data_IF_669730183949
#
_entry.id   IF_669730183949
#
_cell.length_a   1.000
_cell.length_b   1.000
_cell.length_c   1.000
_cell.angle_alpha   90.00
_cell.angle_beta   90.00
_cell.angle_gamma   90.00
#
_symmetry.space_group_name_H-M   'P 1'
#
loop_
_entity.id
_entity.type
_entity.pdbx_description
1 polymer ?
#
# COMPACT_ATOMS: atom_id res chain seq x y z
N UNK A 1 18.13 10.25 -10.78
CA UNK A 1 17.20 11.39 -10.62
C UNK A 1 17.46 12.00 -9.66
N UNK A 2 17.84 13.28 -10.26
CA UNK A 2 19.04 14.67 -10.01
C UNK A 2 17.95 15.68 -9.25
N UNK A 3 17.05 15.68 -10.13
CA UNK A 3 16.56 17.27 -9.92
C UNK A 3 15.07 16.72 -9.44
N UNK A 4 13.96 17.52 -9.14
CA UNK A 4 12.32 17.19 -8.86
C UNK A 4 11.71 17.12 -10.02
N UNK A 5 12.15 17.67 -11.42
CA UNK A 5 11.83 17.34 -13.05
C UNK A 5 11.88 15.62 -13.41
N UNK A 6 12.95 15.28 -12.99
CA UNK A 6 13.41 13.80 -13.17
C UNK A 6 12.74 12.96 -12.35
N UNK A 7 12.13 13.73 -11.01
CA UNK A 7 10.95 13.07 -10.24
C UNK A 7 9.61 12.87 -10.86
N UNK A 8 9.46 14.12 -11.44
CA UNK A 8 7.80 13.87 -12.14
C UNK A 8 8.09 13.20 -13.29
N UNK A 9 9.08 13.23 -13.46
CA UNK A 9 9.02 12.15 -15.07
C UNK A 9 9.35 10.88 -14.87
N UNK A 10 9.53 10.27 -13.70
CA UNK A 10 9.48 9.22 -13.42
C UNK A 10 8.42 8.28 -13.26
N UNK A 11 7.67 9.33 -12.18
CA UNK A 11 6.41 8.98 -11.46
C UNK A 11 5.01 9.17 -12.75
N UNK A 12 5.61 10.15 -13.52
CA UNK A 12 4.66 10.22 -14.93
C UNK A 12 4.81 9.13 -15.78
N UNK A 13 6.18 8.37 -16.10
CA UNK A 13 6.19 6.95 -16.44
C UNK A 13 5.50 6.00 -16.38
N UNK A 14 5.35 5.91 -14.84
CA UNK A 14 4.76 4.90 -14.06
C UNK A 14 3.48 5.15 -13.89
N UNK A 15 2.83 6.34 -13.70
CA UNK A 15 1.51 6.33 -13.70
C UNK A 15 0.39 6.50 -14.94
N UNK A 16 0.86 6.79 -16.17
CA UNK A 16 0.39 6.85 -17.25
C UNK A 16 0.73 5.47 -17.76
N UNK A 17 1.44 4.29 -17.30
CA UNK A 17 0.83 3.05 -16.99
C UNK A 17 -0.03 2.26 -16.30
N UNK A 18 0.04 2.72 -14.82
CA UNK A 18 -0.98 2.52 -14.29
C UNK A 18 -2.72 2.83 -14.49
N UNK A 19 -2.51 4.28 -15.16
CA UNK A 19 -3.62 4.14 -15.65
C UNK A 19 -3.84 3.47 -17.19
N UNK A 20 -3.06 3.11 -17.99
CA UNK A 20 -3.53 2.46 -19.19
C UNK A 20 -4.09 0.95 -19.44
N UNK A 21 -3.31 0.40 -17.40
CA UNK A 21 -4.04 -1.09 -17.01
C UNK A 21 -5.17 -0.53 -16.19
N UNK A 22 -5.68 0.52 -15.90
CA UNK A 22 -6.82 1.17 -15.01
C UNK A 22 -8.06 0.56 -16.44
N UNK A 23 -7.48 1.59 -17.36
CA UNK A 23 -8.47 1.82 -18.39
C UNK A 23 -8.97 0.26 -19.06
N UNK A 24 -7.88 -0.23 -19.31
CA UNK A 24 -8.01 -1.81 -19.78
C UNK A 24 -9.15 -2.59 -19.46
N UNK A 25 -9.11 -2.44 -18.03
CA UNK A 25 -9.68 -3.45 -16.89
C UNK A 25 -11.02 -2.74 -16.82
N UNK A 26 -11.34 -1.42 -16.95
CA UNK A 26 -12.60 -0.62 -17.09
C UNK A 26 -13.74 -1.32 -17.64
N UNK A 27 -14.83 -1.11 -17.16
CA UNK A 27 -16.04 -2.00 -17.65
C UNK A 27 -16.41 -3.51 -17.81
N UNK A 28 -15.66 -4.07 -17.23
CA UNK A 28 -15.14 -5.51 -17.12
C UNK A 28 -15.92 -6.15 -15.86
N UNK A 29 -16.91 -6.92 -15.60
CA UNK A 29 -17.33 -7.90 -14.30
C UNK A 29 -15.74 -8.89 -14.35
N UNK A 30 -15.57 -8.01 -12.74
CA UNK A 30 -14.74 -9.46 -12.27
C UNK A 30 -15.44 -10.43 -12.31
N UNK A 31 -14.47 -11.15 -12.17
CA UNK A 31 -14.97 -13.37 -11.37
C UNK A 31 -15.45 -13.34 -10.12
N UNK A 32 -15.07 -12.53 -9.41
CA UNK A 32 -15.20 -12.27 -7.68
C UNK A 32 -15.08 -11.04 -7.35
N UNK A 33 -15.86 -10.91 -6.20
CA UNK A 33 -15.41 -9.80 -5.29
C UNK A 33 -14.23 -9.78 -4.73
N UNK A 34 -13.34 -10.63 -4.78
CA UNK A 34 -11.64 -10.49 -4.28
C UNK A 34 -11.11 -9.76 -5.73
N UNK A 35 -11.50 -10.20 -6.44
CA UNK A 35 -10.51 -9.88 -7.84
C UNK A 35 -11.49 -7.81 -8.01
N UNK A 36 -12.22 -7.75 -7.97
CA UNK A 36 -13.68 -6.10 -7.45
C UNK A 36 -12.15 -5.43 -6.93
N UNK A 37 -11.63 -5.94 -5.71
CA UNK A 37 -11.06 -5.68 -4.95
C UNK A 37 -9.76 -4.97 -5.04
N UNK A 38 -9.33 -6.27 -5.49
CA UNK A 38 -8.12 -6.17 -6.01
C UNK A 38 -7.67 -5.21 -7.28
N UNK A 39 -8.52 -4.90 -8.12
CA UNK A 39 -8.56 -3.79 -8.93
C UNK A 39 -9.31 -2.65 -8.40
N UNK A 40 -9.29 -2.03 -7.30
CA UNK A 40 -9.51 -1.48 -6.46
C UNK A 40 -8.73 -0.60 -5.77
N UNK A 41 -7.76 -1.77 -5.55
CA UNK A 41 -6.36 -1.50 -5.18
C UNK A 41 -5.32 -0.66 -5.82
N UNK A 42 -5.54 -1.16 -7.01
CA UNK A 42 -4.92 -0.57 -8.23
C UNK A 42 -5.03 1.04 -8.42
N UNK A 43 -6.01 1.24 -8.09
CA UNK A 43 -6.98 2.50 -8.35
C UNK A 43 -6.11 3.38 -7.17
N UNK A 44 -6.41 2.62 -6.49
CA UNK A 44 -6.06 3.41 -4.89
C UNK A 44 -4.30 3.74 -4.74
N UNK A 45 -3.41 2.99 -4.93
CA UNK A 45 -2.29 3.01 -5.65
C UNK A 45 -2.15 3.96 -6.53
N UNK A 46 -2.86 4.26 -7.53
CA UNK A 46 -2.65 5.20 -8.82
C UNK A 46 -2.88 6.63 -8.13
N UNK A 47 -4.38 6.95 -7.69
CA UNK A 47 -5.12 8.23 -7.09
C UNK A 47 -3.90 8.67 -6.19
N UNK A 48 -3.05 7.56 -4.76
CA UNK A 48 -1.68 8.19 -4.32
C UNK A 48 -0.63 8.69 -4.99
N UNK A 49 -0.40 7.81 -5.98
CA UNK A 49 0.83 8.20 -6.91
C UNK A 49 0.78 9.50 -7.40
N UNK A 50 -0.79 9.89 -7.60
CA UNK A 50 -1.42 11.29 -8.53
C UNK A 50 -0.83 12.04 -7.60
N UNK A 51 -1.33 12.04 -6.62
CA UNK A 51 -1.57 13.41 -5.24
C UNK A 51 -0.26 13.53 -4.89
N UNK A 52 0.90 12.26 -4.36
CA UNK A 52 2.31 12.63 -4.14
C UNK A 52 3.07 13.68 -5.50
N UNK A 53 2.27 13.17 -7.00
CA UNK A 53 3.32 13.66 -8.04
C UNK A 53 2.76 14.94 -7.83
N UNK A 54 1.38 15.73 -7.63
CA UNK A 54 0.86 17.43 -7.65
C UNK A 54 1.74 17.60 -6.29
N UNK A 55 2.22 17.19 -5.22
CA UNK A 55 3.28 18.00 -4.30
C UNK A 55 4.34 17.88 -5.09
N UNK A 56 5.21 17.64 -5.42
CA UNK A 56 6.19 17.76 -5.98
C UNK A 56 6.55 19.55 -6.82
N UNK A 57 4.97 19.99 -6.99
CA UNK A 57 5.20 21.20 -7.55
C UNK A 57 5.29 21.84 -6.49
N UNK A 58 5.52 21.66 -5.27
CA UNK A 58 4.80 22.46 -3.62
C UNK A 58 3.44 23.48 -3.78
N UNK A 59 3.58 23.76 -2.44
CA UNK A 59 2.48 24.52 -2.17
C UNK A 59 2.58 25.54 -2.15
N UNK A 60 2.24 26.97 -3.28
CA UNK A 60 2.17 28.35 -2.90
C UNK A 60 1.12 29.10 -2.45
N UNK A 61 0.80 30.16 -1.77
CA UNK A 61 0.08 30.70 -1.36
C UNK A 61 -0.07 32.19 -1.66
N UNK A 62 -1.23 32.94 -1.86
CA UNK A 62 -1.32 34.40 -2.96
C UNK A 62 -2.20 35.31 -1.59
N UNK A 63 -2.06 36.31 -1.13
CA UNK A 63 -3.15 36.93 -0.71
C UNK A 63 -2.83 38.97 -1.38
N UNK A 64 -3.76 39.33 -1.50
CA UNK A 64 -3.74 40.59 -2.86
C UNK A 64 -2.50 40.59 -3.33
N UNK A 65 -1.43 41.42 -2.69
CA UNK A 65 0.54 41.72 -3.51
C UNK A 65 0.90 40.78 -2.70
N UNK A 66 0.81 40.01 -2.15
CA UNK A 66 1.64 39.04 -1.26
C UNK A 66 1.79 37.89 -1.58
N UNK A 67 2.78 37.28 -1.71
CA UNK A 67 2.91 35.84 -2.56
C UNK A 67 4.12 34.77 -1.69
N UNK A 68 3.32 34.03 -1.31
CA UNK A 68 4.20 32.76 -0.55
C UNK A 68 4.59 32.01 -1.88
N UNK A 69 5.87 31.89 -2.56
CA UNK A 69 6.54 31.12 -3.20
C UNK A 69 6.42 29.41 -3.13
N UNK A 70 6.20 28.33 -4.23
CA UNK A 70 6.18 27.34 -3.56
C UNK A 70 7.02 26.25 -3.35
N UNK A 71 6.61 25.86 -1.66
CA UNK A 71 7.39 25.25 -1.23
C UNK A 71 7.08 23.49 -1.31
N UNK A 72 7.81 22.84 -1.13
CA UNK A 72 7.53 20.82 -0.99
C UNK A 72 7.46 20.73 0.08
N UNK A 73 6.27 20.11 0.84
CA UNK A 73 6.41 19.78 1.81
C UNK A 73 6.62 18.46 2.02
N UNK A 74 8.32 17.72 2.58
CA UNK A 74 8.33 16.86 2.28
C UNK A 74 7.98 15.84 3.63
N UNK A 75 7.03 16.75 4.80
CA UNK A 75 6.53 15.65 5.35
C UNK A 75 5.35 14.75 5.32
N UNK A 76 4.50 15.54 4.41
CA UNK A 76 3.30 15.45 3.47
C UNK A 76 3.54 14.52 2.88
N UNK A 77 4.50 14.07 1.99
CA UNK A 77 5.68 13.43 1.35
C UNK A 77 5.43 12.03 1.35
N UNK A 78 6.22 12.06 3.05
CA UNK A 78 6.51 11.02 3.39
C UNK A 78 4.79 10.52 4.01
N UNK A 79 4.31 10.68 4.55
CA UNK A 79 3.42 10.48 4.81
C UNK A 79 2.41 9.78 3.46
N UNK A 80 2.27 9.97 2.13
CA UNK A 80 1.91 9.51 1.20
C UNK A 80 3.23 8.13 1.24
N UNK A 81 3.95 8.36 1.09
CA UNK A 81 5.23 7.27 1.07
C UNK A 81 4.72 6.12 1.76
N UNK A 82 4.32 6.58 3.09
CA UNK A 82 3.82 5.50 4.42
C UNK A 82 2.73 4.77 4.01
N UNK A 83 1.66 5.27 3.41
CA UNK A 83 0.27 4.87 3.27
C UNK A 83 0.31 4.08 1.95
N UNK A 84 1.24 4.20 0.83
CA UNK A 84 1.66 3.71 -0.18
C UNK A 84 2.38 2.14 0.31
N UNK A 85 3.43 2.09 1.15
CA UNK A 85 3.89 0.91 1.56
C UNK A 85 3.39 0.16 2.20
N UNK A 86 2.10 0.95 3.23
CA UNK A 86 1.12 0.50 4.06
C UNK A 86 0.11 -0.73 3.26
N UNK A 87 -0.55 0.46 1.96
CA UNK A 87 -0.65 -0.58 1.35
C UNK A 87 -0.11 -1.77 0.24
N UNK A 88 0.46 -1.48 0.06
CA UNK A 88 1.05 -2.30 -0.70
C UNK A 88 1.59 -3.96 0.38
N UNK A 89 1.98 -3.38 1.79
CA UNK A 89 2.26 -4.69 2.52
C UNK A 89 0.64 -5.46 2.62
N UNK A 90 -0.49 -4.60 3.03
CA UNK A 90 -1.92 -5.68 3.16
C UNK A 90 -2.16 -5.81 1.77
N UNK A 91 -1.76 -5.35 0.14
CA UNK A 91 -1.98 -5.84 -0.82
C UNK A 91 -1.33 -7.34 -1.30
N UNK A 92 -0.08 -7.54 -0.74
CA UNK A 92 0.94 -8.44 -0.37
C UNK A 92 0.42 -9.59 0.63
N UNK A 93 -0.42 -9.50 1.79
CA UNK A 93 -1.05 -10.46 2.34
C UNK A 93 -2.49 -10.99 2.29
N UNK A 94 -2.74 -10.16 1.55
CA UNK A 94 -4.37 -10.43 0.71
C UNK A 94 -4.15 -11.41 -0.71
N UNK A 95 -3.11 -10.78 -1.81
CA UNK A 95 -3.36 -11.20 -2.73
C UNK A 95 -2.50 -12.15 -3.28
N UNK A 96 -1.24 -11.72 -3.11
CA UNK A 96 0.03 -12.37 -3.55
C UNK A 96 0.69 -14.04 -2.82
N UNK A 97 0.54 -13.52 -1.48
CA UNK A 97 1.27 -14.86 -0.34
C UNK A 97 0.38 -15.76 0.20
N UNK A 98 -0.83 -15.32 -0.01
CA UNK A 98 -1.56 -16.77 0.22
C UNK A 98 -1.42 -17.83 -0.81
N UNK A 99 -1.13 -19.11 -0.71
CA UNK A 99 -0.45 -20.32 -1.41
C UNK A 99 -1.62 -20.69 -2.01
N UNK A 100 -3.09 -20.98 -1.02
CA UNK A 100 -4.08 -21.27 -1.78
C UNK A 100 -5.70 -20.46 -1.31
N UNK A 101 -6.40 -20.67 -2.34
CA UNK A 101 -7.82 -20.28 -2.06
C UNK A 101 -8.37 -20.04 -0.68
N UNK A 102 -8.11 -21.11 0.22
CA UNK A 102 -8.47 -21.23 1.28
C UNK A 102 -7.27 -20.27 2.31
N UNK A 103 -6.67 -20.39 2.15
CA UNK A 103 -5.81 -19.28 2.57
C UNK A 103 -6.08 -17.99 2.79
N UNK A 104 -6.39 -17.82 1.01
CA UNK A 104 -6.79 -16.35 0.87
C UNK A 104 -8.04 -16.10 1.69
N UNK A 105 -9.10 -16.59 1.45
CA UNK A 105 -10.05 -16.59 2.14
C UNK A 105 -10.11 -16.28 3.30
N UNK A 106 -9.30 -16.75 4.14
CA UNK A 106 -8.86 -16.95 5.75
C UNK A 106 -8.61 -15.15 5.85
N UNK A 107 -7.51 -14.94 5.43
CA UNK A 107 -6.65 -13.50 5.45
C UNK A 107 -7.84 -12.26 5.27
N UNK A 108 -8.57 -12.32 3.90
CA UNK A 108 -9.40 -11.81 3.49
C UNK A 108 -10.55 -11.51 4.76
N UNK A 109 -11.11 -12.82 4.71
CA UNK A 109 -12.00 -12.48 5.94
C UNK A 109 -11.63 -11.80 7.41
N UNK A 110 -10.60 -12.01 7.41
CA UNK A 110 -9.75 -11.56 8.77
C UNK A 110 -9.64 -10.26 8.85
N UNK A 111 -9.04 -9.05 7.18
CA UNK A 111 -9.31 -7.70 7.36
C UNK A 111 -10.21 -7.33 7.01
N UNK A 112 -11.64 -8.05 6.75
CA UNK A 112 -13.13 -7.55 6.60
C UNK A 112 -13.48 -7.17 7.79
N UNK A 113 -13.64 -8.22 8.69
CA UNK A 113 -13.52 -8.62 10.06
C UNK A 113 -13.02 -6.81 10.88
N UNK A 114 -12.40 -7.03 10.45
CA UNK A 114 -10.94 -5.95 11.66
C UNK A 114 -11.46 -4.38 11.19
N UNK A 115 -12.18 -4.67 9.54
CA UNK A 115 -12.01 -2.97 9.43
C UNK A 115 -13.58 -2.19 9.63
N UNK A 116 -14.58 -3.47 9.66
CA UNK A 116 -15.54 -3.30 10.09
C UNK A 116 -15.66 -2.70 11.65
N UNK A 117 -15.39 -3.75 12.68
CA UNK A 117 -14.98 -3.78 13.59
C UNK A 117 -14.02 -2.54 14.31
N UNK A 118 -13.35 -1.84 13.55
CA UNK A 118 -12.96 -0.73 14.35
C UNK A 118 -13.72 0.72 13.71
N UNK A 119 -14.24 0.90 12.79
CA UNK A 119 -15.76 1.80 12.53
C UNK A 119 -16.49 1.59 13.32
N UNK A 120 -17.13 0.39 13.50
CA UNK A 120 -17.92 -0.03 15.17
C UNK A 120 -17.49 0.29 16.65
N UNK A 121 -16.35 0.46 16.70
CA UNK A 121 -15.70 1.13 17.89
C UNK A 121 -15.77 2.97 18.17
N UNK A 122 -15.69 3.86 16.68
CA UNK A 122 -15.20 4.57 16.90
C UNK A 122 -16.79 5.48 16.26
N UNK A 123 -17.68 4.58 16.53
CA UNK A 123 -19.01 5.44 16.71
C UNK A 123 -19.52 6.17 17.92
N UNK A 124 -19.80 7.73 17.83
CA UNK A 124 -20.16 8.24 18.91
C UNK A 124 -21.88 7.75 19.12
N UNK A 125 -22.04 8.22 20.26
CA UNK A 125 -23.88 7.80 20.93
C UNK A 125 -25.00 8.35 19.94
N UNK A 126 -24.47 9.87 19.74
CA UNK A 126 -25.24 10.34 18.68
C UNK A 126 -25.48 10.04 17.20
N UNK A 127 -24.62 9.08 16.77
CA UNK A 127 -24.66 8.93 15.58
C UNK A 127 -24.89 7.35 15.40
N UNK A 128 -25.15 6.26 16.64
CA UNK A 128 -25.63 5.48 16.38
C UNK A 128 -27.28 5.19 16.13
N UNK A 129 -28.00 6.18 16.46
CA UNK A 129 -29.58 6.03 16.54
C UNK A 129 -29.88 6.67 14.70
N UNK A 130 -29.20 7.49 13.81
CA UNK A 130 -29.21 7.75 12.81
C UNK A 130 -28.83 6.36 11.79
N UNK A 131 -28.02 5.73 12.38
CA UNK A 131 -27.18 4.70 11.69
C UNK A 131 -27.64 3.14 11.90
N UNK A 132 -28.58 3.08 13.05
CA UNK A 132 -29.15 1.60 13.29
C UNK A 132 -28.48 0.34 12.48
N UNK A 133 -29.51 0.45 11.37
CA UNK A 133 -29.62 -0.46 10.06
C UNK A 133 -28.45 -0.78 9.30
N UNK A 134 -27.52 0.72 9.31
CA UNK A 134 -26.01 0.28 8.90
C UNK A 134 -25.21 -0.49 9.90
N UNK A 135 -25.43 0.14 10.68
CA UNK A 135 -24.13 -0.83 12.25
C UNK A 135 -24.67 -2.54 12.22
N UNK A 136 -26.23 -2.53 12.16
CA UNK A 136 -26.87 -4.07 12.35
C UNK A 136 -26.17 -4.90 11.00
N UNK A 137 -26.24 -4.28 9.48
CA UNK A 137 -25.40 -4.96 8.41
C UNK A 137 -24.08 -5.12 8.74
N UNK A 138 -23.45 -4.53 9.14
CA UNK A 138 -22.24 -4.28 9.70
C UNK A 138 -21.59 -4.83 10.22
N UNK A 139 -22.27 -5.62 11.74
CA UNK A 139 -22.10 -6.68 12.71
C UNK A 139 -22.49 -8.16 11.95
N UNK A 140 -23.49 -8.18 11.28
CA UNK A 140 -23.89 -9.08 10.32
C UNK A 140 -22.83 -9.70 9.40
N UNK A 141 -22.08 -8.34 8.65
CA UNK A 141 -20.69 -8.81 7.99
C UNK A 141 -19.82 -9.40 8.41
N UNK A 142 -19.97 -8.94 9.64
CA UNK A 142 -18.52 -9.24 10.58
C UNK A 142 -18.50 -11.24 11.08
N UNK A 143 -19.67 -11.32 11.06
CA UNK A 143 -20.51 -12.86 11.98
C UNK A 143 -20.46 -13.49 10.53
N UNK A 144 -20.33 -13.38 9.42
CA UNK A 144 -20.73 -13.82 8.02
C UNK A 144 -19.25 -14.00 7.80
N UNK A 145 -18.33 -13.27 8.19
CA UNK A 145 -16.51 -13.22 7.92
C UNK A 145 -16.25 -14.47 9.03
N UNK A 146 -16.52 -14.50 10.32
CA UNK A 146 -16.55 -15.30 10.75
C UNK A 146 -16.65 -16.69 10.64
N UNK A 147 -18.00 -16.90 10.06
CA UNK A 147 -18.66 -18.39 9.74
C UNK A 147 -18.04 -18.81 8.44
N UNK A 148 -17.65 -18.06 7.30
CA UNK A 148 -17.06 -18.40 6.07
C UNK A 148 -15.67 -18.87 6.61
N UNK A 149 -14.58 -18.56 7.86
CA UNK A 149 -13.22 -18.89 7.60
C UNK A 149 -13.46 -20.19 8.58
N UNK A 150 -14.70 -20.65 9.37
CA UNK A 150 -14.87 -21.78 10.04
C UNK A 150 -15.23 -22.66 9.44
N UNK A 151 -15.64 -22.57 8.12
CA UNK A 151 -16.70 -23.29 7.13
C UNK A 151 -15.45 -24.15 6.34
N UNK A 152 -14.66 -23.36 6.34
CA UNK A 152 -12.96 -23.55 5.30
C UNK A 152 -12.62 -25.16 5.78
N UNK A 153 -12.18 -26.21 4.69
CA UNK A 153 -11.49 -26.97 4.89
C UNK A 153 -10.24 -27.19 5.47
N UNK A 154 -8.96 -25.84 5.11
CA UNK A 154 -8.01 -25.63 5.76
C UNK A 154 -8.32 -24.89 7.28
N UNK A 155 -9.28 -24.46 7.98
CA UNK A 155 -9.28 -23.96 9.39
C UNK A 155 -9.97 -25.45 10.20
N UNK A 156 -10.86 -26.32 9.85
CA UNK A 156 -10.71 -27.37 10.27
C UNK A 156 -10.02 -28.75 10.44
N UNK A 157 -8.74 -28.37 9.70
CA UNK A 157 -7.81 -29.20 9.61
C UNK A 157 -6.29 -28.47 10.70
N UNK A 158 -6.38 -27.21 11.11
CA UNK A 158 -5.45 -26.50 11.01
C UNK A 158 -4.92 -27.37 12.77
N UNK A 159 -3.66 -27.32 13.10
CA UNK A 159 -3.33 -27.53 14.42
C UNK A 159 -3.80 -26.46 15.64
N UNK A 160 -3.86 -26.73 16.72
CA UNK A 160 -4.23 -26.32 17.75
C UNK A 160 -4.13 -24.61 17.78
N UNK A 161 -2.96 -24.19 17.88
CA UNK A 161 -1.92 -23.09 17.97
C UNK A 161 -2.36 -22.35 16.78
N UNK A 162 -2.33 -22.60 15.29
CA UNK A 162 -2.63 -21.94 14.52
C UNK A 162 -4.09 -21.68 14.28
N UNK A 163 -5.06 -22.31 14.86
CA UNK A 163 -6.56 -22.30 15.22
C UNK A 163 -6.84 -21.05 16.20
N UNK A 164 -6.15 -21.51 17.16
CA UNK A 164 -6.10 -20.78 18.09
C UNK A 164 -5.60 -19.17 18.14
N UNK A 165 -4.78 -18.88 17.23
CA UNK A 165 -4.00 -18.00 16.79
C UNK A 165 -5.15 -17.13 15.72
N UNK A 166 -5.87 -17.81 15.02
CA UNK A 166 -6.85 -17.10 14.41
C UNK A 166 -8.58 -16.97 14.82
N UNK A 167 -8.33 -17.32 15.55
CA UNK A 167 -10.13 -17.27 16.21
C UNK A 167 -9.29 -16.07 17.59
N UNK A 168 -7.78 -16.01 18.00
CA UNK A 168 -7.70 -14.42 18.74
C UNK A 168 -7.94 -13.32 17.75
N UNK A 169 -7.25 -13.63 16.37
CA UNK A 169 -7.40 -12.51 15.65
C UNK A 169 -8.81 -12.32 15.12
N UNK A 170 -9.80 -12.93 15.01
CA UNK A 170 -11.27 -12.47 15.46
C UNK A 170 -11.63 -11.89 16.45
N UNK A 171 -11.73 -12.02 17.86
CA UNK A 171 -11.71 -11.39 18.82
C UNK A 171 -10.73 -10.16 19.35
N UNK A 172 -9.73 -10.32 19.00
CA UNK A 172 -8.32 -9.05 19.13
C UNK A 172 -8.53 -8.02 17.74
N UNK A 173 -9.66 -8.74 16.88
CA UNK A 173 -9.63 -7.71 16.07
C UNK A 173 -8.07 -7.34 15.31
N UNK A 174 -7.97 -8.00 14.76
CA UNK A 174 -6.15 -7.75 13.98
C UNK A 174 -6.67 -8.55 12.63
N UNK A 175 -5.61 -8.03 11.69
CA UNK A 175 -5.62 -8.80 10.31
C UNK A 175 -4.39 -9.20 9.43
N UNK A 176 -3.54 -8.38 9.73
CA UNK A 176 -1.81 -8.64 8.94
C UNK A 176 -1.28 -9.80 9.58
N UNK A 177 -2.22 -10.84 9.22
CA UNK A 177 -1.77 -12.07 9.07
C UNK A 177 -1.42 -12.70 8.26
N UNK A 178 0.04 -13.73 8.13
CA UNK A 178 0.31 -14.75 7.11
C UNK A 178 0.92 -15.56 7.22
N UNK A 179 0.36 -17.16 6.14
CA UNK A 179 0.50 -18.34 6.52
C UNK A 179 2.02 -18.48 5.43
N UNK A 180 2.46 -19.48 6.75
CA UNK A 180 3.63 -20.19 6.48
C UNK A 180 3.43 -21.57 5.56
N UNK A 181 4.51 -22.13 5.02
CA UNK A 181 4.45 -23.59 4.54
C UNK A 181 3.96 -24.86 5.17
N UNK A 182 3.82 -24.38 6.71
CA UNK A 182 3.50 -25.37 7.02
C UNK A 182 1.97 -25.69 7.38
N UNK A 183 1.49 -24.03 6.88
CA UNK A 183 0.55 -23.96 7.53
C UNK A 183 -0.05 -23.31 8.93
N UNK A 184 1.37 -23.28 9.29
CA UNK A 184 0.89 -22.07 10.66
C UNK A 184 1.16 -20.77 10.02
N UNK A 185 0.43 -19.85 11.33
CA UNK A 185 0.31 -18.48 10.77
C UNK A 185 1.01 -17.81 12.04
N UNK A 186 1.47 -16.71 11.28
CA UNK A 186 1.94 -15.62 12.47
C UNK A 186 1.37 -14.15 12.31
N UNK A 187 1.63 -13.04 12.86
CA UNK A 187 1.23 -12.08 12.92
C UNK A 187 2.31 -10.76 12.30
N UNK A 188 2.28 -10.03 11.61
CA UNK A 188 3.15 -8.95 11.11
C UNK A 188 2.77 -7.54 11.42
N UNK A 189 4.03 -7.33 12.06
CA UNK A 189 4.51 -5.47 12.37
C UNK A 189 5.02 -5.07 11.23
N UNK A 190 4.33 -3.99 11.10
CA UNK A 190 4.84 -2.86 9.92
C UNK A 190 6.07 -2.51 9.94
N UNK A 191 7.04 -2.50 10.82
CA UNK A 191 8.27 -2.10 10.98
C UNK A 191 9.07 -3.36 10.49
N UNK A 192 8.19 -5.08 10.22
CA UNK A 192 8.50 -5.88 9.97
C UNK A 192 8.20 -6.47 8.86
N UNK A 193 7.24 -5.84 8.06
CA UNK A 193 6.43 -5.80 6.71
C UNK A 193 7.47 -5.95 5.69
N UNK A 194 8.20 -4.97 5.39
CA UNK A 194 9.24 -5.35 4.34
C UNK A 194 9.68 -6.68 4.17
N UNK A 195 10.25 -7.49 4.96
CA UNK A 195 10.46 -8.82 5.04
C UNK A 195 9.71 -9.50 3.80
N UNK A 196 8.56 -9.23 3.88
CA UNK A 196 7.47 -10.07 2.92
C UNK A 196 7.54 -9.48 1.37
N UNK A 197 8.39 -8.48 1.15
CA UNK A 197 8.58 -7.95 -0.19
C UNK A 197 9.57 -8.51 -1.17
N UNK A 198 10.00 -9.99 -0.70
CA UNK A 198 11.15 -10.57 -1.62
C UNK A 198 11.91 -9.71 -1.81
N UNK A 199 12.91 -8.84 -1.55
CA UNK A 199 13.45 -8.01 -1.75
C UNK A 199 14.87 -8.44 -1.14
N UNK A 200 16.16 -7.74 -1.68
CA UNK A 200 17.59 -8.12 -1.36
C UNK A 200 17.87 -7.90 0.29
N UNK A 201 18.17 -8.22 0.92
CA UNK A 201 18.43 -7.88 2.45
C UNK A 201 19.00 -6.69 2.73
N UNK A 202 18.51 -6.41 4.21
CA UNK A 202 19.10 -4.91 3.95
C UNK A 202 18.18 -4.00 3.29
N UNK A 203 17.79 -3.81 2.55
CA UNK A 203 17.48 -3.22 1.21
C UNK A 203 16.47 -1.80 1.85
N UNK A 204 15.17 -2.15 2.50
CA UNK A 204 13.98 -1.42 3.40
C UNK A 204 14.17 -1.75 4.84
N UNK A 205 15.51 -2.22 5.49
CA UNK A 205 15.85 -1.82 6.91
C UNK A 205 14.98 -0.20 7.30
N UNK A 206 13.83 -0.91 8.34
CA UNK A 206 13.63 0.87 9.10
C UNK A 206 12.90 1.74 8.07
N UNK A 207 12.37 1.19 7.08
CA UNK A 207 11.97 1.82 6.02
C UNK A 207 10.32 2.87 6.71
N UNK A 208 9.53 1.68 7.54
CA UNK A 208 8.62 2.34 7.99
C UNK A 208 8.83 3.07 9.46
N UNK A 209 10.26 3.07 10.10
CA UNK A 209 10.47 3.98 11.18
C UNK A 209 11.13 5.51 10.59
N UNK A 210 11.62 5.41 9.13
CA UNK A 210 11.88 6.40 8.52
C UNK A 210 10.31 7.32 8.52
N UNK A 211 9.49 6.66 7.62
CA UNK A 211 8.38 7.43 7.34
C UNK A 211 7.65 8.06 8.31
N UNK A 212 7.82 7.13 9.40
CA UNK A 212 7.27 7.88 10.56
C UNK A 212 7.98 9.14 11.61
N UNK A 213 9.06 9.14 11.23
CA UNK A 213 9.67 9.92 11.72
C UNK A 213 9.93 11.27 11.25
N UNK A 214 9.71 11.34 9.65
CA UNK A 214 9.62 12.56 9.02
C UNK A 214 8.02 12.41 8.75
N UNK A 215 6.77 11.78 8.76
CA UNK A 215 5.27 12.17 9.07
C UNK A 215 4.83 12.66 10.35
N UNK A 216 5.10 11.71 11.09
CA UNK A 216 4.54 12.20 12.20
C UNK A 216 5.14 14.02 13.22
N UNK A 217 4.30 14.52 13.63
CA UNK A 217 4.75 15.72 14.81
C UNK A 217 5.50 15.09 15.99
N UNK A 218 7.01 15.28 15.43
CA UNK A 218 7.83 15.34 16.38
C UNK A 218 8.66 16.61 16.64
N UNK A 219 8.91 16.64 17.66
CA UNK A 219 10.49 17.49 17.91
C UNK A 219 11.40 17.65 16.72
N UNK A 220 11.57 16.47 16.58
CA UNK A 220 12.81 16.57 15.68
C UNK A 220 12.12 17.06 14.10
N UNK A 221 10.61 16.10 13.52
CA UNK A 221 10.39 16.54 12.61
C UNK A 221 10.36 18.19 12.27
N UNK A 222 9.91 18.77 13.54
CA UNK A 222 10.22 20.28 13.40
C UNK A 222 11.21 20.85 12.49
N UNK A 223 11.86 20.58 13.68
CA UNK A 223 13.53 21.11 13.45
C UNK A 223 13.73 20.65 12.48
N UNK A 224 13.47 19.35 11.36
CA UNK A 224 13.92 19.06 9.68
C UNK A 224 12.92 20.26 9.25
N UNK A 225 11.68 20.46 9.59
CA UNK A 225 10.87 21.07 8.75
C UNK A 225 11.84 22.43 8.47
N UNK A 226 11.95 23.10 9.65
CA UNK A 226 12.30 24.48 9.46
C UNK A 226 13.56 24.75 9.14
N UNK A 227 14.66 23.94 9.00
CA UNK A 227 16.36 23.22 8.69
C UNK A 227 15.82 23.03 7.15
N UNK A 228 14.91 23.04 6.54
CA UNK A 228 14.61 22.04 5.31
C UNK A 228 14.91 23.04 3.87
N UNK A 229 14.64 24.66 4.19
CA UNK A 229 14.52 25.74 3.58
C UNK A 229 15.43 26.69 3.36
N UNK A 230 16.60 26.01 4.27
CA UNK A 230 18.33 27.49 4.36
C UNK A 230 18.23 27.29 2.66
N UNK A 231 18.62 28.41 1.83
CA UNK A 231 19.11 28.50 0.78
C UNK A 231 20.02 27.99 0.41
N UNK A 232 21.26 27.63 1.45
CA UNK A 232 22.65 26.63 1.07
C UNK A 232 22.14 25.14 0.99
N UNK A 233 21.52 25.00 1.85
CA UNK A 233 21.36 23.45 1.61
C UNK A 233 19.67 23.33 1.75
N UNK A 234 19.35 23.07 0.53
CA UNK A 234 18.08 22.69 0.42
C UNK A 234 17.30 21.57 0.08
N UNK A 235 17.56 20.69 1.58
CA UNK A 235 17.15 19.64 1.54
C UNK A 235 15.89 18.71 1.93
N UNK A 236 14.99 19.84 1.56
CA UNK A 236 13.36 19.87 0.78
C UNK A 236 13.76 19.09 -0.40
N UNK A 237 14.33 19.55 -1.15
CA UNK A 237 14.44 18.89 -2.79
C UNK A 237 14.94 17.69 -2.67
N UNK A 238 16.17 17.06 -1.34
CA UNK A 238 16.95 15.91 -1.36
C UNK A 238 15.90 14.84 -0.76
N UNK A 239 14.50 15.04 0.57
CA UNK A 239 14.08 14.75 0.66
C UNK A 239 12.96 14.05 -0.03
N UNK A 240 12.59 15.29 -0.99
CA UNK A 240 11.39 14.94 -1.78
C UNK A 240 11.64 13.94 -2.67
N UNK A 241 12.66 13.64 -3.52
CA UNK A 241 13.45 12.76 -4.10
C UNK A 241 14.03 11.31 -3.48
N UNK A 242 14.18 11.20 -2.34
CA UNK A 242 14.57 10.10 -1.48
C UNK A 242 13.05 9.68 -1.15
N UNK A 243 11.56 10.22 -0.98
CA UNK A 243 10.05 10.10 -0.90
C UNK A 243 9.59 9.55 -2.19
N UNK A 244 10.38 10.11 -3.11
CA UNK A 244 10.02 9.78 -4.50
C UNK A 244 10.58 8.39 -4.99
N UNK A 245 11.94 7.77 -4.55
CA UNK A 245 12.82 6.82 -5.11
C UNK A 245 11.77 5.73 -4.00
N UNK A 246 11.29 5.86 -3.26
CA UNK A 246 10.69 4.64 -2.23
C UNK A 246 8.99 4.32 -3.11
N UNK A 247 8.47 5.84 -3.35
CA UNK A 247 7.08 5.45 -3.78
C UNK A 247 7.43 4.75 -5.43
N UNK A 248 8.38 5.05 -5.76
CA UNK A 248 8.86 4.47 -7.09
C UNK A 248 9.03 2.99 -6.70
N UNK A 249 9.85 2.87 -6.23
CA UNK A 249 10.24 1.15 -5.88
C UNK A 249 8.97 0.28 -5.34
N UNK A 250 8.02 0.85 -4.43
CA UNK A 250 6.52 0.69 -3.77
C UNK A 250 5.71 0.10 -5.08
N UNK A 251 5.45 0.93 -6.13
CA UNK A 251 4.56 1.12 -6.72
C UNK A 251 4.95 0.18 -7.78
N UNK A 252 6.52 -0.05 -8.10
CA UNK A 252 7.21 -0.84 -8.90
C UNK A 252 7.06 -2.51 -8.57
N UNK A 253 7.33 -2.34 -7.29
CA UNK A 253 6.58 -4.13 -6.53
C UNK A 253 4.95 -4.13 -6.81
N UNK A 254 4.58 -3.46 -6.05
CA UNK A 254 2.97 -3.76 -6.35
C UNK A 254 2.23 -4.00 -8.19
N UNK A 255 2.87 -3.27 -9.12
CA UNK A 255 2.35 -3.47 -10.22
C UNK A 255 3.09 -5.13 -11.27
N UNK A 256 4.31 -4.95 -10.43
CA UNK A 256 4.64 -6.14 -10.83
C UNK A 256 4.48 -7.79 -10.39
N UNK A 257 3.63 -7.61 -9.13
CA UNK A 257 3.19 -8.50 -8.84
C UNK A 257 1.78 -8.82 -8.62
N UNK A 258 1.13 -7.70 -9.19
CA UNK A 258 -0.36 -7.43 -9.31
C UNK A 258 0.14 -8.37 -11.25
N UNK A 259 1.12 -8.36 -11.91
CA UNK A 259 1.36 -8.89 -13.03
C UNK A 259 1.45 -10.42 -13.05
N UNK A 260 1.79 -11.07 -11.98
CA UNK A 260 1.49 -12.34 -11.37
C UNK A 260 0.03 -12.86 -11.04
N UNK A 261 -0.82 -12.13 -10.88
CA UNK A 261 -1.99 -12.33 -10.65
C UNK A 261 -3.36 -12.01 -11.89
N UNK A 262 -2.70 -11.07 -13.05
CA UNK A 262 -3.32 -10.85 -14.02
C UNK A 262 -2.64 -10.64 -15.34
N UNK A 263 -2.45 -12.25 -15.94
CA UNK A 263 -1.71 -12.09 -17.07
C UNK A 263 -1.59 -11.42 -17.97
N UNK A 264 -2.96 -10.40 -18.75
CA UNK A 264 -3.56 -9.35 -19.34
C UNK A 264 -2.34 -8.20 -19.02
N UNK A 265 -2.66 -7.94 -18.15
CA UNK A 265 -1.55 -6.83 -17.85
C UNK A 265 -0.20 -7.38 -17.78
N UNK A 266 0.48 -8.31 -18.08
CA UNK A 266 1.75 -8.65 -18.00
C UNK A 266 2.08 -8.54 -19.35
N UNK A 267 0.93 -8.90 -20.19
CA UNK A 267 1.26 -8.86 -21.66
C UNK A 267 1.27 -7.22 -22.56
N UNK A 268 0.33 -6.41 -21.66
CA UNK A 268 -0.05 -5.34 -21.81
C UNK A 268 2.00 -4.57 -21.39
N UNK A 269 2.27 -4.77 -20.56
CA UNK A 269 4.09 -4.51 -19.90
C UNK A 269 5.04 -5.29 -20.60
N UNK A 270 4.29 -6.48 -21.59
CA UNK A 270 5.94 -6.76 -22.42
C UNK A 270 5.57 -5.96 -23.53
N UNK A 271 5.02 -5.68 -23.83
CA UNK A 271 4.93 -4.77 -25.02
C UNK A 271 5.19 -3.33 -25.39
N UNK A 272 5.42 -2.86 -23.56
CA UNK A 272 6.11 -1.82 -23.84
C UNK A 272 7.66 -1.58 -24.45
N UNK A 273 8.02 -0.21 -24.93
CA UNK A 273 9.11 -0.08 -25.16
C UNK A 273 10.12 0.23 -24.30
N UNK A 274 11.46 -0.75 -24.63
CA UNK A 274 12.52 -1.04 -23.55
C UNK A 274 12.98 -0.20 -22.30
N UNK A 275 12.81 1.24 -22.77
CA UNK A 275 13.20 2.48 -21.26
C UNK A 275 11.63 2.31 -20.57
N UNK A 276 10.21 2.33 -21.10
CA UNK A 276 9.38 2.37 -20.60
C UNK A 276 9.25 0.91 -19.25
N UNK A 277 9.61 0.01 -20.14
CA UNK A 277 9.57 -1.31 -19.52
C UNK A 277 10.67 -1.15 -18.22
N UNK A 278 11.90 -0.50 -18.39
CA UNK A 278 12.48 -0.65 -17.46
C UNK A 278 12.39 0.49 -16.31
N UNK A 279 12.03 1.87 -16.77
CA UNK A 279 11.56 2.61 -15.37
C UNK A 279 10.82 2.01 -14.76
N UNK A 280 9.49 1.37 -15.18
CA UNK A 280 8.45 0.00 -14.39
C UNK A 280 8.97 -0.90 -14.07
N UNK A 281 9.95 -1.47 -14.01
CA UNK A 281 10.49 -2.77 -13.73
C UNK A 281 11.69 -2.65 -13.07
N UNK A 282 12.50 -1.57 -12.98
CA UNK A 282 13.46 -1.51 -12.74
C UNK A 282 14.06 -1.64 -11.29
N UNK A 283 12.76 -1.21 -10.00
CA UNK A 283 13.22 -1.31 -9.20
C UNK A 283 13.06 -2.91 -8.62
N UNK A 284 12.25 -3.35 -9.24
CA UNK A 284 12.04 -5.26 -9.16
C UNK A 284 13.04 -5.86 -9.47
N UNK A 285 13.40 -5.66 -10.54
CA UNK A 285 14.72 -6.11 -11.05
C UNK A 285 15.92 -6.21 -10.46
N UNK A 286 16.21 -4.84 -9.50
CA UNK A 286 17.22 -4.07 -8.86
C UNK A 286 17.14 -4.69 -7.47
N UNK A 287 15.95 -5.04 -6.90
CA UNK A 287 15.86 -5.14 -5.90
C UNK A 287 15.47 -6.67 -5.65
N UNK A 288 15.20 -7.60 -6.12
CA UNK A 288 14.83 -9.06 -5.89
C UNK A 288 15.97 -9.64 -7.00
N UNK A 289 16.92 -8.86 -7.66
CA UNK A 289 18.28 -9.16 -7.91
C UNK A 289 18.11 -10.39 -9.49
N UNK A 290 16.84 -10.43 -9.63
CA UNK A 290 16.58 -11.55 -10.46
C UNK A 290 16.63 -10.62 -12.07
N UNK A 291 17.84 -10.73 -12.69
CA UNK A 291 17.66 -10.47 -14.09
C UNK A 291 17.14 -11.01 -15.16
N UNK A 292 15.98 -10.32 -15.62
CA UNK A 292 14.84 -10.60 -16.36
C UNK A 292 15.38 -9.83 -17.70
N UNK A 293 16.08 -8.56 -17.53
CA UNK A 293 16.18 -8.33 -18.57
C UNK A 293 17.45 -8.45 -19.60
N UNK A 294 17.95 -9.76 -19.76
CA UNK A 294 18.84 -10.27 -20.93
C UNK A 294 18.04 -10.64 -22.29
#
# INVERSE_FOLDING_TARGET
MQTIEDCKQYMKVMLDFYYDVIMSLSGRKAASYIEDDRNLWLQTMFSKGCQFTSLLDGVGYIKNTSHLNPIIDFSILFTIARSIYESLIVFEILFVLPKTAEQQTIVYNLFMSHGLSERLKDLDDDVIEDYAERIQEEQNDIDECKRTIESTSLYKTLDKPAKATIDNALIGKKFRYVFRENNSIEFIHYEDAYKLLNVKENLFNNIYSLFSLHGHPSYLSLIQFRDAFIDEYRADKDMAKHATQCILSFMSIFIVDYMKLNTEVKDMYDKLEKPRKFAIGMYEDAMRGENKFK
#
